data_IF_619887035317
#
_entry.id   IF_619887035317
#
_cell.length_a   1.000
_cell.length_b   1.000
_cell.length_c   1.000
_cell.angle_alpha   90.00
_cell.angle_beta   90.00
_cell.angle_gamma   90.00
#
_symmetry.space_group_name_H-M   'P 1'
#
loop_
_entity.id
_entity.type
_entity.pdbx_description
1 polymer ?
#
# COMPACT_ATOMS: atom_id res chain seq x y z
N UNK A 1 10.02 -21.87 -5.91
CA UNK A 1 11.06 -23.10 -5.63
C UNK A 1 12.43 -23.05 -5.86
N UNK A 2 13.15 -22.86 -6.55
CA UNK A 2 14.74 -22.39 -6.20
C UNK A 2 14.77 -21.30 -4.93
N UNK A 3 13.84 -20.26 -4.88
CA UNK A 3 14.24 -19.04 -3.85
C UNK A 3 13.79 -19.86 -2.67
N UNK A 4 13.07 -20.68 -2.41
CA UNK A 4 12.13 -21.14 -1.55
C UNK A 4 13.31 -22.27 -0.92
N UNK A 5 14.05 -23.00 -1.93
CA UNK A 5 15.16 -24.05 -1.65
C UNK A 5 15.88 -23.11 -0.83
N UNK A 6 16.92 -21.96 -1.30
CA UNK A 6 17.92 -21.47 -1.22
C UNK A 6 17.35 -20.53 0.32
N UNK A 7 16.50 -20.36 0.43
CA UNK A 7 16.14 -20.02 2.05
C UNK A 7 15.71 -21.27 3.39
N UNK A 8 15.36 -22.52 2.57
CA UNK A 8 15.62 -23.51 3.53
C UNK A 8 16.80 -23.64 3.61
N UNK A 9 18.43 -23.74 2.90
CA UNK A 9 19.20 -23.89 2.65
C UNK A 9 20.01 -23.01 3.53
N UNK A 10 19.90 -21.52 3.76
CA UNK A 10 20.17 -20.55 4.26
C UNK A 10 19.93 -20.52 5.46
N UNK A 11 19.31 -21.38 6.17
CA UNK A 11 18.61 -21.20 7.70
C UNK A 11 19.23 -22.95 7.95
N UNK A 12 19.80 -23.47 7.73
CA UNK A 12 20.31 -24.79 7.32
C UNK A 12 19.50 -25.70 8.19
N UNK A 13 17.82 -26.08 7.42
CA UNK A 13 17.20 -26.44 7.68
C UNK A 13 17.33 -27.52 6.91
N UNK A 14 17.82 -28.65 8.14
CA UNK A 14 17.91 -30.14 7.43
C UNK A 14 16.41 -30.57 6.76
N UNK A 15 16.50 -30.57 5.42
CA UNK A 15 15.37 -30.76 4.32
C UNK A 15 14.82 -32.32 4.25
N UNK A 16 15.72 -33.35 5.37
CA UNK A 16 15.25 -35.01 5.73
C UNK A 16 14.43 -34.33 6.71
N UNK A 17 14.28 -33.17 7.63
CA UNK A 17 13.60 -32.98 8.87
C UNK A 17 12.04 -32.49 8.08
N UNK A 18 11.83 -31.69 6.75
CA UNK A 18 10.82 -31.76 6.72
C UNK A 18 10.48 -32.32 5.82
N UNK A 19 9.28 -33.57 6.30
CA UNK A 19 8.88 -34.68 5.51
C UNK A 19 7.72 -34.21 4.63
N UNK A 20 7.88 -34.67 3.46
CA UNK A 20 7.66 -34.02 1.93
C UNK A 20 6.04 -33.36 2.06
N UNK A 21 5.18 -34.15 3.26
CA UNK A 21 4.35 -33.76 3.80
C UNK A 21 4.02 -31.91 3.71
N UNK A 22 5.01 -32.09 5.00
CA UNK A 22 5.07 -30.74 5.43
C UNK A 22 5.68 -29.51 4.56
N UNK A 23 6.26 -30.39 3.61
CA UNK A 23 6.78 -28.86 2.22
C UNK A 23 6.01 -28.64 1.52
N UNK A 24 4.91 -30.13 1.31
CA UNK A 24 3.51 -30.13 0.74
C UNK A 24 2.44 -28.93 1.06
N UNK A 25 2.72 -29.07 2.40
CA UNK A 25 1.72 -28.60 3.24
C UNK A 25 1.68 -26.99 3.64
N UNK A 26 3.12 -26.58 3.55
CA UNK A 26 3.82 -25.43 3.23
C UNK A 26 3.23 -24.66 1.93
N UNK A 27 3.53 -25.28 1.06
CA UNK A 27 3.59 -25.09 -0.57
C UNK A 27 1.85 -24.95 -0.74
N UNK A 28 0.74 -26.23 -0.67
CA UNK A 28 -0.12 -25.87 -0.53
C UNK A 28 -0.67 -24.78 0.78
N UNK A 29 0.01 -24.62 1.94
CA UNK A 29 -0.43 -23.55 2.55
C UNK A 29 -0.60 -22.05 1.85
N UNK A 30 0.64 -22.07 1.40
CA UNK A 30 1.29 -21.06 0.80
C UNK A 30 0.12 -20.42 -0.27
N UNK A 31 0.22 -21.49 -1.05
CA UNK A 31 -1.49 -21.16 -1.98
C UNK A 31 -2.44 -21.10 -1.27
N UNK A 32 -2.68 -21.86 -0.05
CA UNK A 32 -4.31 -21.39 0.43
C UNK A 32 -3.83 -20.31 1.42
N UNK A 33 -3.17 -20.07 2.14
CA UNK A 33 -3.41 -18.49 2.74
C UNK A 33 -2.54 -17.08 2.16
N UNK A 34 -2.72 -17.54 0.52
CA UNK A 34 -3.09 -16.24 -0.45
C UNK A 34 -4.33 -15.94 -0.30
N UNK A 35 -5.37 -16.66 -0.60
CA UNK A 35 -6.40 -17.12 -0.53
C UNK A 35 -7.57 -16.70 0.65
N UNK A 36 -7.00 -16.87 2.05
CA UNK A 36 -7.70 -16.79 3.13
C UNK A 36 -7.70 -15.62 3.74
N UNK A 37 -8.75 -14.80 4.07
CA UNK A 37 -8.92 -13.58 4.37
C UNK A 37 -7.95 -13.28 5.96
N UNK A 38 -7.45 -12.19 5.97
CA UNK A 38 -6.26 -11.86 6.82
C UNK A 38 -6.99 -11.67 8.49
N UNK A 39 -8.41 -11.48 8.29
CA UNK A 39 -8.86 -11.26 9.31
C UNK A 39 -9.09 -13.10 10.53
N UNK A 40 -8.81 -14.37 9.77
CA UNK A 40 -8.48 -15.42 10.45
C UNK A 40 -6.92 -16.20 10.43
N UNK A 41 -6.27 -15.27 9.64
CA UNK A 41 -4.76 -15.39 9.98
C UNK A 41 -4.06 -14.76 11.13
N UNK A 42 -4.62 -13.43 11.79
CA UNK A 42 -4.70 -13.03 13.11
C UNK A 42 -4.58 -13.66 14.22
N UNK A 43 -5.52 -14.57 14.17
CA UNK A 43 -6.29 -16.13 14.84
C UNK A 43 -5.52 -17.20 14.53
N UNK A 44 -5.02 -17.35 13.05
CA UNK A 44 -4.52 -18.75 13.48
C UNK A 44 -2.86 -18.63 13.73
N UNK A 45 -2.53 -17.58 13.35
CA UNK A 45 -0.91 -17.62 13.78
C UNK A 45 -0.95 -17.64 15.34
N UNK A 46 -1.63 -16.92 15.66
CA UNK A 46 -2.41 -17.30 17.63
C UNK A 46 -2.39 -18.57 17.79
N UNK A 47 -3.10 -19.07 17.31
CA UNK A 47 -3.75 -20.37 17.25
C UNK A 47 -2.18 -21.54 17.29
N UNK A 48 -1.96 -21.31 15.77
CA UNK A 48 -0.07 -22.07 15.56
C UNK A 48 0.58 -21.89 15.88
N UNK A 49 0.79 -20.70 16.52
CA UNK A 49 1.68 -20.17 17.94
C UNK A 49 1.44 -21.58 19.10
N UNK A 50 0.33 -21.97 18.81
CA UNK A 50 0.02 -22.99 20.81
C UNK A 50 0.15 -23.76 19.79
N UNK A 51 0.45 -24.87 18.62
CA UNK A 51 0.56 -26.30 18.31
C UNK A 51 2.22 -26.03 18.40
N UNK A 52 2.77 -26.94 18.39
CA UNK A 52 3.97 -27.74 18.55
C UNK A 52 5.02 -27.56 17.55
N UNK A 53 4.40 -26.78 16.32
CA UNK A 53 5.74 -26.43 14.89
C UNK A 53 6.90 -24.59 15.41
N UNK A 54 5.91 -24.17 16.10
CA UNK A 54 6.39 -22.74 15.93
C UNK A 54 7.88 -22.32 17.67
N UNK A 55 7.98 -23.05 17.85
CA UNK A 55 9.01 -22.45 18.82
C UNK A 55 10.84 -22.83 18.61
N UNK A 56 10.99 -23.00 16.90
CA UNK A 56 12.55 -22.76 16.74
C UNK A 56 12.44 -20.90 16.45
N UNK A 57 13.41 -20.51 16.81
CA UNK A 57 13.75 -19.03 16.08
C UNK A 57 13.91 -19.43 14.52
N UNK A 58 14.36 -20.65 14.20
CA UNK A 58 14.96 -20.68 12.64
C UNK A 58 13.31 -20.39 12.10
N UNK A 59 12.27 -21.75 12.55
CA UNK A 59 11.11 -21.58 11.32
C UNK A 59 10.33 -20.36 11.67
N UNK A 60 10.30 -19.16 12.60
CA UNK A 60 10.07 -17.93 12.89
C UNK A 60 11.02 -17.26 11.71
N UNK A 61 12.11 -17.23 11.53
CA UNK A 61 13.08 -16.49 10.58
C UNK A 61 12.18 -16.69 9.11
N UNK A 62 12.03 -18.09 8.98
CA UNK A 62 11.98 -18.11 7.28
C UNK A 62 10.40 -17.81 7.43
N UNK A 63 9.26 -18.15 8.21
CA UNK A 63 7.91 -17.42 7.77
C UNK A 63 8.33 -16.23 8.04
N UNK A 64 9.17 -15.31 9.03
CA UNK A 64 9.06 -13.77 8.37
C UNK A 64 9.90 -13.32 7.02
N UNK A 65 10.46 -14.62 6.31
CA UNK A 65 11.15 -13.90 5.19
C UNK A 65 10.60 -14.32 4.02
N UNK A 66 9.55 -15.10 4.05
CA UNK A 66 8.85 -15.66 3.16
C UNK A 66 7.34 -15.05 3.35
N UNK A 67 7.20 -14.19 4.32
CA UNK A 67 6.24 -13.04 4.12
C UNK A 67 6.80 -12.11 4.08
N UNK A 68 7.98 -11.62 3.80
CA UNK A 68 8.29 -10.74 2.85
C UNK A 68 8.11 -10.63 1.37
N UNK A 69 9.04 -12.10 0.89
CA UNK A 69 8.80 -12.16 -0.17
C UNK A 69 7.58 -12.38 -0.75
N UNK A 70 6.58 -12.75 -0.02
CA UNK A 70 5.65 -12.98 -0.67
C UNK A 70 4.07 -11.21 -0.57
N UNK A 71 4.84 -10.39 0.34
CA UNK A 71 4.07 -9.38 0.43
C UNK A 71 4.52 -7.69 0.15
N UNK A 72 5.85 -8.23 -0.16
CA UNK A 72 6.97 -6.60 -0.68
C UNK A 72 7.33 -6.53 -2.04
N UNK A 73 7.37 -5.58 -2.64
CA UNK A 73 7.88 -5.08 -3.59
C UNK A 73 9.23 -5.34 -3.57
N UNK A 74 9.84 -6.35 -4.52
CA UNK A 74 11.49 -6.83 -4.71
C UNK A 74 11.87 -5.28 -4.63
N UNK A 75 11.83 -4.31 -5.53
CA UNK A 75 12.65 -3.22 -5.80
C UNK A 75 12.67 -2.29 -5.05
N UNK A 76 11.26 -1.65 -4.53
CA UNK A 76 10.87 -0.78 -3.59
C UNK A 76 11.22 -0.98 -2.18
N UNK A 77 10.88 -2.43 -1.48
CA UNK A 77 10.88 -2.88 -0.43
C UNK A 77 9.30 -2.59 0.33
N UNK A 78 8.33 -1.90 -0.53
CA UNK A 78 6.98 -1.20 0.17
C UNK A 78 6.50 -2.51 -0.40
N UNK A 79 5.30 -2.51 0.14
CA UNK A 79 4.21 -3.48 -0.09
C UNK A 79 3.75 -3.85 -1.55
N UNK A 80 3.39 -4.89 -1.85
CA UNK A 80 2.64 -5.20 -3.30
C UNK A 80 1.34 -4.79 -3.43
N UNK A 81 1.43 -5.03 -4.49
CA UNK A 81 -0.60 -5.04 -5.09
C UNK A 81 -1.36 -6.15 -4.23
N UNK A 82 -0.55 -7.28 -3.93
CA UNK A 82 -1.70 -8.52 -3.14
C UNK A 82 -1.86 -8.14 -1.57
N UNK A 83 -1.03 -7.33 -0.80
CA UNK A 83 -0.84 -6.77 0.10
C UNK A 83 -2.08 -5.80 0.23
N UNK A 84 -1.80 -4.93 -0.46
CA UNK A 84 -2.81 -3.76 -0.91
C UNK A 84 -4.31 -4.42 -0.85
N UNK A 85 -4.67 -4.62 -1.77
CA UNK A 85 -6.32 -5.80 -1.69
C UNK A 85 -6.40 -6.56 -0.42
N UNK A 86 -5.61 -6.99 0.28
CA UNK A 86 -5.97 -7.37 1.65
C UNK A 86 -6.15 -6.62 3.06
N UNK A 87 -5.23 -5.40 2.88
CA UNK A 87 -5.23 -4.56 4.13
C UNK A 87 -6.01 -3.35 3.58
N UNK A 88 -6.78 -3.04 2.43
CA UNK A 88 -7.58 -2.27 2.34
C UNK A 88 -8.94 -2.91 2.55
N UNK A 89 -9.21 -4.10 2.49
CA UNK A 89 -10.39 -5.08 2.94
C UNK A 89 -10.35 -4.93 4.50
N UNK A 90 -9.13 -5.75 5.49
CA UNK A 90 -8.89 -5.75 6.46
C UNK A 90 -9.42 -4.33 7.34
N UNK A 91 -9.22 -2.86 6.70
CA UNK A 91 -9.31 -1.93 7.65
C UNK A 91 -10.61 -1.15 7.14
N UNK A 92 -11.06 -1.95 5.60
CA UNK A 92 -12.99 -1.11 5.46
C UNK A 92 -13.76 -2.02 6.38
N UNK A 93 -13.32 -3.35 6.78
CA UNK A 93 -13.99 -3.88 8.14
C UNK A 93 -13.81 -3.34 9.53
N UNK A 94 -11.99 -2.97 9.92
CA UNK A 94 -11.93 -2.65 11.04
C UNK A 94 -12.56 -1.01 11.21
N UNK A 95 -12.79 -0.36 10.08
CA UNK A 95 -13.45 1.17 10.91
C UNK A 95 -14.90 0.83 10.48
N UNK A 96 -16.13 -0.01 9.98
CA UNK A 96 -16.85 -0.48 10.16
C UNK A 96 -17.64 -0.26 11.00
N UNK A 97 -16.88 -1.27 11.80
CA UNK A 97 -17.08 -1.53 13.25
C UNK A 97 -16.98 -0.69 14.47
N UNK A 98 -15.46 0.51 14.35
CA UNK A 98 -15.00 1.45 14.74
C UNK A 98 -15.81 2.62 14.80
N UNK A 99 -16.23 2.83 13.56
CA UNK A 99 -17.06 4.07 13.24
C UNK A 99 -15.42 5.11 12.77
N UNK A 100 -14.48 4.89 12.21
CA UNK A 100 -13.69 5.60 12.20
C UNK A 100 -13.04 6.23 10.82
N UNK A 101 -13.02 7.22 10.59
CA UNK A 101 -12.74 7.71 9.06
C UNK A 101 -11.41 6.91 8.33
N UNK A 102 -11.28 6.04 6.86
CA UNK A 102 -10.18 5.61 6.21
C UNK A 102 -9.59 6.81 5.36
N UNK A 103 -8.88 6.82 4.83
CA UNK A 103 -8.34 7.68 3.94
C UNK A 103 -7.65 6.73 3.24
N UNK A 104 -7.67 6.73 1.54
CA UNK A 104 -6.98 6.13 0.65
C UNK A 104 -6.48 7.04 -0.33
N UNK A 105 -5.08 7.23 -0.79
CA UNK A 105 -4.15 8.02 -1.78
C UNK A 105 -3.62 6.59 -2.69
N UNK A 106 -4.06 7.02 -3.84
CA UNK A 106 -3.46 6.46 -5.00
C UNK A 106 -2.28 7.66 -5.76
N UNK A 107 -1.37 7.12 -5.79
CA UNK A 107 -0.06 8.00 -6.50
C UNK A 107 0.27 7.18 -8.08
N UNK A 108 1.19 8.17 -8.68
CA UNK A 108 1.61 8.04 -10.08
C UNK A 108 2.36 8.62 -10.45
N UNK A 109 3.76 8.11 -10.83
CA UNK A 109 4.82 8.91 -11.32
C UNK A 109 4.68 9.86 -12.65
N UNK A 110 4.53 11.08 -12.54
CA UNK A 110 4.42 11.72 -14.05
C UNK A 110 5.67 11.21 -14.93
N UNK A 111 4.58 11.44 -15.94
CA UNK A 111 5.95 11.18 -17.05
C UNK A 111 7.14 10.10 -16.96
N UNK A 112 7.33 9.03 -16.35
CA UNK A 112 7.83 7.52 -15.47
C UNK A 112 8.49 7.15 -17.36
N UNK A 113 7.48 7.04 -17.84
CA UNK A 113 8.30 6.48 -19.10
C UNK A 113 9.07 7.51 -20.26
N UNK A 114 8.91 9.21 -20.26
CA UNK A 114 10.13 9.70 -20.50
C UNK A 114 11.35 9.83 -19.73
N UNK A 115 11.13 8.85 -18.76
CA UNK A 115 12.53 8.83 -17.80
C UNK A 115 13.39 7.13 -18.55
N UNK A 116 11.81 6.44 -18.55
CA UNK A 116 12.92 4.82 -18.97
C UNK A 116 13.05 5.07 -20.53
N UNK A 117 12.37 6.14 -21.21
CA UNK A 117 12.56 6.15 -22.72
C UNK A 117 14.25 6.43 -22.85
N UNK A 118 14.60 7.99 -22.21
CA UNK A 118 15.52 8.59 -22.00
C UNK A 118 17.09 8.40 -21.50
N UNK A 119 16.94 7.36 -20.28
CA UNK A 119 17.70 6.95 -19.39
C UNK A 119 17.88 5.86 -19.11
N UNK A 120 16.79 5.03 -19.78
CA UNK A 120 16.66 3.20 -19.71
C UNK A 120 16.43 2.90 -18.13
N UNK A 121 15.40 1.79 -18.43
CA UNK A 121 15.22 1.18 -17.16
C UNK A 121 15.96 1.51 -15.61
N UNK A 122 17.08 1.01 -15.50
CA UNK A 122 17.79 1.03 -14.81
C UNK A 122 17.84 2.62 -13.55
N UNK A 123 17.58 3.63 -14.44
CA UNK A 123 17.49 5.12 -14.12
C UNK A 123 15.97 5.10 -13.47
N UNK A 124 14.99 4.52 -14.45
CA UNK A 124 13.34 4.35 -13.54
C UNK A 124 13.44 3.75 -12.32
N UNK A 125 14.55 2.80 -12.17
CA UNK A 125 14.31 1.83 -11.13
C UNK A 125 14.93 2.50 -10.05
N UNK A 126 15.82 3.65 -9.84
CA UNK A 126 16.60 4.48 -8.95
C UNK A 126 15.76 5.51 -8.63
N UNK A 127 15.06 6.17 -9.55
CA UNK A 127 13.37 6.77 -9.32
C UNK A 127 12.54 6.58 -8.32
N UNK A 128 12.18 5.15 -8.39
CA UNK A 128 11.18 4.36 -8.04
C UNK A 128 11.70 4.58 -6.39
N UNK A 129 13.31 3.41 -6.16
CA UNK A 129 13.66 3.25 -4.78
C UNK A 129 13.33 4.67 -4.20
N UNK A 130 14.18 5.94 -4.92
CA UNK A 130 14.29 7.09 -4.33
C UNK A 130 12.39 7.77 -4.07
N UNK A 131 11.73 7.12 -4.88
CA UNK A 131 10.25 7.88 -4.56
C UNK A 131 9.70 7.20 -3.12
N UNK A 132 9.96 5.84 -2.95
CA UNK A 132 9.77 4.62 -1.53
C UNK A 132 10.49 5.35 -0.61
N UNK A 133 11.50 5.74 -0.30
CA UNK A 133 12.18 6.67 0.32
C UNK A 133 12.08 7.53 1.04
N UNK A 134 11.13 8.59 0.47
CA UNK A 134 10.90 9.70 0.54
C UNK A 134 9.37 9.63 1.38
N UNK A 135 8.21 8.49 0.79
CA UNK A 135 7.12 7.93 1.10
C UNK A 135 7.32 7.69 2.68
N UNK A 136 8.46 6.87 2.62
CA UNK A 136 8.21 6.49 4.18
C UNK A 136 8.46 7.24 5.44
N UNK A 137 9.30 8.97 4.68
CA UNK A 137 9.87 9.21 5.61
C UNK A 137 8.36 10.59 5.91
N UNK A 138 7.38 10.59 4.91
CA UNK A 138 6.17 10.92 4.76
C UNK A 138 4.89 11.00 5.30
N UNK A 139 4.60 9.38 6.00
CA UNK A 139 3.96 8.91 6.63
C UNK A 139 4.12 8.44 7.58
N UNK A 140 3.02 8.02 8.42
CA UNK A 140 3.49 7.07 9.78
C UNK A 140 3.39 6.10 9.70
N UNK A 141 4.18 5.10 10.75
CA UNK A 141 4.56 3.68 11.05
C UNK A 141 2.88 2.80 10.72
N UNK A 142 1.70 3.58 10.99
CA UNK A 142 0.60 3.02 10.89
C UNK A 142 0.00 3.13 9.61
N UNK A 143 0.50 3.73 8.82
CA UNK A 143 -0.22 3.79 7.30
C UNK A 143 1.00 2.78 6.51
N UNK A 144 -0.64 2.22 6.06
CA UNK A 144 0.28 1.16 4.56
C UNK A 144 0.98 1.98 3.26
N UNK A 145 1.95 1.84 3.10
CA UNK A 145 2.65 2.15 1.99
C UNK A 145 2.93 0.73 0.57
N UNK A 146 2.35 1.21 -0.42
CA UNK A 146 2.34 0.38 -1.31
C UNK A 146 2.57 0.78 -2.88
N UNK A 147 3.74 -0.48 -3.42
CA UNK A 147 3.60 -0.12 -4.73
C UNK A 147 2.66 -1.65 -5.42
N UNK A 148 1.53 -1.07 -5.96
CA UNK A 148 0.73 -1.53 -6.90
C UNK A 148 0.85 -1.58 -8.30
N UNK A 149 1.63 -0.85 -9.20
CA UNK A 149 1.83 -1.22 -10.74
C UNK A 149 2.77 -0.77 -11.04
N UNK A 150 3.25 -1.09 -12.03
CA UNK A 150 4.68 -0.18 -12.57
C UNK A 150 5.52 0.90 -11.67
N UNK A 151 4.37 1.94 -12.14
CA UNK A 151 5.15 3.77 -11.55
C UNK A 151 3.84 4.17 -10.60
N UNK A 152 2.81 3.07 -10.01
CA UNK A 152 1.85 3.42 -9.42
C UNK A 152 1.67 3.03 -7.67
N UNK A 153 1.75 3.54 -6.52
CA UNK A 153 1.38 3.88 -5.30
C UNK A 153 0.71 3.89 -5.04
N UNK A 154 0.62 3.24 -3.85
CA UNK A 154 -1.21 3.80 -2.70
C UNK A 154 -0.71 4.02 -1.36
N UNK A 155 -1.54 4.41 -0.68
CA UNK A 155 -1.07 4.62 0.91
C UNK A 155 -2.42 4.42 1.77
N UNK A 156 -3.04 3.76 2.54
CA UNK A 156 -4.07 3.48 3.09
C UNK A 156 -3.54 4.12 4.90
N UNK A 157 -4.31 4.90 4.72
CA UNK A 157 -4.25 5.82 5.89
C UNK A 157 -5.30 5.60 6.86
N UNK A 158 -5.51 4.31 8.14
CA UNK A 158 -6.07 4.54 9.12
C UNK A 158 -7.06 5.69 10.09
N UNK A 159 -7.90 5.83 10.23
CA UNK A 159 -8.14 7.21 11.48
C UNK A 159 -7.75 8.40 10.67
N UNK A 160 -7.42 8.60 9.58
CA UNK A 160 -7.56 9.97 8.99
C UNK A 160 -8.58 10.50 8.32
N UNK A 161 -8.85 11.81 8.69
CA UNK A 161 -9.67 12.92 7.92
C UNK A 161 -9.18 13.19 6.69
N UNK A 162 -9.88 13.85 6.13
CA UNK A 162 -9.45 14.31 4.69
C UNK A 162 -8.67 15.40 4.76
N UNK A 163 -8.84 16.14 5.49
CA UNK A 163 -8.21 18.00 5.63
C UNK A 163 -6.30 17.03 5.68
N UNK A 164 -6.17 16.00 7.00
CA UNK A 164 -5.27 15.92 7.33
C UNK A 164 -4.19 14.94 6.36
N UNK A 165 -5.41 13.88 5.58
CA UNK A 165 -4.73 13.14 4.40
C UNK A 165 -4.19 14.02 3.18
N UNK A 166 -4.85 14.98 3.04
CA UNK A 166 -4.48 15.86 1.61
C UNK A 166 -3.05 17.04 2.39
N UNK A 167 -3.30 17.19 3.55
CA UNK A 167 -1.73 17.81 4.09
C UNK A 167 -0.40 17.03 3.84
N UNK A 168 -0.72 15.88 4.18
CA UNK A 168 0.10 14.77 4.15
C UNK A 168 0.68 14.31 3.10
N UNK A 169 -0.14 14.67 2.31
CA UNK A 169 0.12 13.79 0.56
C UNK A 169 0.60 15.21 -0.25
N UNK A 170 0.14 16.25 0.30
CA UNK A 170 0.56 17.40 -0.41
C UNK A 170 2.17 17.26 -0.05
N UNK A 171 2.77 17.63 1.09
CA UNK A 171 3.80 17.81 1.68
C UNK A 171 4.21 16.38 1.11
N UNK A 172 4.03 14.98 1.02
CA UNK A 172 4.75 14.07 0.07
C UNK A 172 5.00 14.81 -1.32
N UNK A 173 3.86 14.98 -2.13
CA UNK A 173 4.02 15.42 -3.36
C UNK A 173 5.31 16.30 -3.81
N UNK A 174 5.06 17.55 -2.42
CA UNK A 174 6.26 18.60 -2.78
C UNK A 174 7.64 18.31 -2.27
N UNK A 175 8.11 17.21 -1.22
CA UNK A 175 9.10 16.61 -0.98
C UNK A 175 9.37 15.63 -2.52
N UNK A 176 8.92 14.77 -3.10
CA UNK A 176 9.02 13.92 -4.44
C UNK A 176 9.15 15.05 -5.79
N UNK A 177 8.66 16.51 -5.52
CA UNK A 177 8.68 17.37 -6.51
C UNK A 177 10.42 17.84 -6.72
N UNK A 178 10.39 18.03 -5.16
CA UNK A 178 11.98 18.55 -4.87
C UNK A 178 13.15 17.60 -4.97
N UNK A 179 12.90 16.39 -5.29
CA UNK A 179 13.94 14.91 -4.57
C UNK A 179 14.67 15.49 -6.14
N UNK A 180 16.17 14.92 -6.15
CA UNK A 180 17.11 15.07 -7.37
C UNK A 180 17.96 13.67 -7.14
N UNK A 181 17.46 12.73 -8.34
CA UNK A 181 18.48 11.82 -8.21
C UNK A 181 19.66 11.67 -9.02
N UNK A 182 20.59 11.36 -8.41
CA UNK A 182 21.92 11.37 -9.29
C UNK A 182 22.20 9.95 -10.48
N UNK A 183 21.86 10.14 -11.67
CA UNK A 183 22.41 9.01 -12.43
C UNK A 183 23.57 8.53 -13.17
N UNK A 184 24.20 8.39 -13.38
CA UNK A 184 25.80 8.27 -14.44
C UNK A 184 26.16 9.64 -15.01
N UNK A 185 26.24 10.94 -13.45
CA UNK A 185 26.58 12.16 -13.68
C UNK A 185 25.71 13.04 -14.52
N UNK A 186 24.58 12.42 -14.30
CA UNK A 186 22.82 13.14 -14.62
C UNK A 186 22.08 12.98 -13.45
N UNK A 187 21.36 14.33 -13.48
CA UNK A 187 20.43 14.97 -12.38
C UNK A 187 18.64 14.23 -12.81
N UNK A 188 18.46 13.28 -12.13
CA UNK A 188 16.57 12.88 -12.83
C UNK A 188 15.78 13.43 -11.43
N UNK A 189 14.80 13.96 -12.22
CA UNK A 189 13.78 14.89 -11.21
C UNK A 189 12.56 14.67 -11.82
N UNK A 190 11.45 14.62 -10.87
CA UNK A 190 10.02 13.85 -11.51
C UNK A 190 8.71 14.44 -10.49
N UNK A 191 7.91 14.21 -10.49
CA UNK A 191 6.46 14.93 -10.12
C UNK A 191 5.44 13.73 -9.76
N UNK A 192 4.99 13.98 -9.07
CA UNK A 192 3.55 12.85 -8.50
C UNK A 192 1.80 13.41 -9.04
N UNK A 193 1.27 12.86 -9.62
CA UNK A 193 0.09 12.81 -9.35
C UNK A 193 -0.62 11.67 -8.61
N UNK A 194 -1.59 12.58 -7.52
CA UNK A 194 -2.11 12.02 -6.36
C UNK A 194 -3.53 11.93 -6.69
N UNK A 195 -4.53 11.20 -6.37
CA UNK A 195 -5.80 10.82 -5.97
C UNK A 195 -6.02 10.22 -4.38
N UNK A 196 -7.18 11.20 -3.78
CA UNK A 196 -7.61 10.89 -2.54
C UNK A 196 -9.14 10.81 -2.41
N UNK A 197 -8.99 9.57 -1.80
CA UNK A 197 -10.76 9.84 -1.46
C UNK A 197 -10.42 9.44 0.01
N UNK A 198 -11.82 9.72 0.75
CA UNK A 198 -12.08 9.45 2.21
C UNK A 198 -13.48 8.93 2.60
N UNK A 199 -13.27 7.60 3.52
CA UNK A 199 -14.56 7.21 3.61
C UNK A 199 -15.18 7.65 5.06
N UNK A 200 -16.12 8.26 5.11
CA UNK A 200 -16.74 8.80 6.06
C UNK A 200 -17.33 7.84 6.98
N UNK A 201 -16.93 7.72 8.46
CA UNK A 201 -18.00 6.69 9.51
C UNK A 201 -18.91 5.83 9.17
N UNK A 202 -20.03 6.95 8.64
CA UNK A 202 -21.21 7.11 8.68
C UNK A 202 -21.57 6.53 6.99
N UNK A 203 -20.75 6.24 6.32
CA UNK A 203 -21.28 5.90 4.89
C UNK A 203 -20.96 4.21 4.25
N UNK A 204 -21.31 3.59 3.72
CA UNK A 204 -21.01 2.44 3.29
C UNK A 204 -20.57 2.79 2.06
N UNK A 205 -19.42 2.42 1.79
CA UNK A 205 -18.92 2.18 0.44
C UNK A 205 -17.94 0.76 0.44
N UNK A 206 -18.38 0.41 -0.97
CA UNK A 206 -17.18 -0.98 -1.18
C UNK A 206 -16.29 -0.57 -0.98
N UNK A 207 -15.29 -1.97 -1.42
CA UNK A 207 -14.04 -1.39 -1.06
C UNK A 207 -13.44 -1.17 -2.77
N UNK A 208 -14.23 -1.81 -3.90
CA UNK A 208 -14.03 -1.16 -5.16
C UNK A 208 -14.52 0.16 -5.30
N UNK A 209 -15.20 0.81 -4.62
CA UNK A 209 -16.40 1.55 -4.78
C UNK A 209 -14.55 2.92 -4.28
N UNK A 210 -14.50 2.65 -3.17
CA UNK A 210 -13.44 3.41 -2.57
C UNK A 210 -11.97 3.77 -3.25
N UNK A 211 -12.02 1.93 -3.91
CA UNK A 211 -10.54 2.36 -5.02
C UNK A 211 -10.85 3.00 -6.21
N UNK A 212 -11.75 2.88 -6.51
CA UNK A 212 -12.43 3.97 -7.74
C UNK A 212 -12.91 5.31 -7.89
N UNK A 213 -13.37 5.98 -6.69
CA UNK A 213 -12.92 7.09 -6.36
C UNK A 213 -11.51 7.86 -6.36
N UNK A 214 -10.72 6.91 -5.58
CA UNK A 214 -9.03 7.83 -5.41
C UNK A 214 -8.70 7.66 -6.92
N UNK A 215 -9.01 6.67 -7.68
CA UNK A 215 -8.71 6.49 -9.48
C UNK A 215 -8.98 7.38 -10.01
N UNK A 216 -10.29 7.72 -10.09
CA UNK A 216 -10.95 9.59 -10.59
C UNK A 216 -10.11 10.31 -10.36
N UNK A 217 -10.12 10.78 -8.69
CA UNK A 217 -9.36 11.75 -8.38
C UNK A 217 -7.77 11.77 -8.84
N UNK A 218 -7.04 10.71 -8.86
CA UNK A 218 -5.71 10.34 -9.56
C UNK A 218 -5.98 11.00 -11.37
N UNK A 219 -7.07 10.47 -12.48
CA UNK A 219 -6.98 10.77 -12.95
C UNK A 219 -7.25 11.92 -13.23
N UNK A 220 -8.14 12.82 -12.37
CA UNK A 220 -8.33 14.54 -12.61
C UNK A 220 -7.03 15.12 -12.20
N UNK A 221 -6.12 14.57 -11.65
CA UNK A 221 -5.12 15.18 -10.99
C UNK A 221 -4.17 15.30 -12.02
N UNK A 222 -3.82 14.08 -13.27
CA UNK A 222 -3.31 13.91 -14.21
C UNK A 222 -3.90 14.55 -15.35
N UNK A 223 -5.17 14.96 -15.55
CA UNK A 223 -5.96 15.94 -16.75
C UNK A 223 -5.66 17.31 -16.39
N UNK A 224 -5.57 17.35 -15.32
CA UNK A 224 -5.83 18.89 -15.20
C UNK A 224 -4.29 19.70 -14.84
N UNK A 225 -3.32 19.01 -15.31
CA UNK A 225 -1.79 19.91 -15.23
C UNK A 225 -0.84 19.09 -14.39
N UNK A 226 -1.29 17.72 -13.57
CA UNK A 226 -0.42 17.10 -13.34
C UNK A 226 0.49 17.80 -11.63
N UNK A 227 1.09 16.55 -11.23
CA UNK A 227 1.87 17.22 -9.91
C UNK A 227 1.02 17.83 -8.97
N UNK A 228 -0.09 17.21 -8.54
CA UNK A 228 -1.19 18.01 -7.45
C UNK A 228 -2.05 16.87 -6.69
N UNK A 229 -2.74 16.99 -5.98
CA UNK A 229 -3.15 16.17 -5.03
C UNK A 229 -4.67 16.41 -5.42
N UNK A 230 -5.45 15.91 -5.57
CA UNK A 230 -7.23 15.76 -5.76
C UNK A 230 -7.67 14.95 -5.11
N UNK A 231 -8.68 15.60 -4.41
CA UNK A 231 -9.61 15.20 -3.06
C UNK A 231 -11.20 14.26 -3.95
N UNK A 232 -11.07 12.94 -4.23
CA UNK A 232 -12.62 12.42 -4.81
C UNK A 232 -13.86 13.17 -3.86
N UNK A 233 -14.65 14.02 -4.34
CA UNK A 233 -16.33 14.20 -3.41
C UNK A 233 -15.42 15.75 -2.50
N UNK A 234 -16.03 16.47 -2.19
CA UNK A 234 -15.53 17.32 -1.37
C UNK A 234 -16.19 16.56 0.25
N UNK A 235 -16.45 16.44 1.27
CA UNK A 235 -16.94 16.21 2.08
C UNK A 235 -17.52 17.71 2.22
N UNK A 236 -19.04 17.51 1.76
CA UNK A 236 -19.95 18.66 2.28
C UNK A 236 -19.93 19.17 3.55
N UNK A 237 -19.07 20.54 3.57
CA UNK A 237 -19.27 20.99 4.71
C UNK A 237 -20.18 21.86 5.45
N UNK A 238 -21.25 20.66 5.11
CA UNK A 238 -22.84 21.04 5.60
C UNK A 238 -23.86 19.56 5.26
N UNK A 239 -23.46 18.80 7.10
CA UNK A 239 -24.71 18.40 7.63
C UNK A 239 -26.05 18.70 7.24
N UNK A 240 -26.09 19.83 6.66
CA UNK A 240 -27.25 21.08 6.84
C UNK A 240 -27.94 21.08 5.04
N UNK A 241 -29.37 20.44 4.77
CA UNK A 241 -29.73 20.49 3.66
C UNK A 241 -29.93 22.04 3.25
N UNK A 242 -29.47 21.46 1.46
CA UNK A 242 -30.04 23.04 1.20
C UNK A 242 -31.86 23.79 1.46
N UNK A 243 -32.63 22.83 1.72
CA UNK A 243 -33.52 23.58 3.14
C UNK A 243 -33.63 23.84 4.15
N UNK A 244 -32.17 23.94 4.32
CA UNK A 244 -32.25 24.92 5.87
C UNK A 244 -31.32 26.36 6.03
N UNK A 245 -30.67 26.13 4.68
CA UNK A 245 -30.11 27.85 4.72
C UNK A 245 -30.88 28.92 4.60
N UNK A 246 -31.55 28.27 3.74
CA UNK A 246 -32.80 29.18 3.60
C UNK A 246 -33.74 30.01 4.74
N UNK A 247 -33.87 29.56 5.99
CA UNK A 247 -34.83 29.74 7.22
C UNK A 247 -33.56 30.77 8.06
N UNK A 248 -31.97 30.93 7.58
CA UNK A 248 -31.29 31.69 8.76
C UNK A 248 -31.21 33.33 8.31
N UNK A 249 -32.02 33.35 6.72
CA UNK A 249 -31.97 34.71 6.10
C UNK A 249 -33.26 35.30 6.10
N UNK A 250 -33.77 35.14 6.97
CA UNK A 250 -35.39 35.90 7.11
C UNK A 250 -35.92 36.55 8.53
#
# INVERSE_FOLDING_TARGET
MKILEQLFEDYTVDTDILQQDLHDKIIEGLVYWADLDFHDLELDIEAANNDRINKTPVMQNILTDLNKLVLEDSLTGLYNRRYFNRALESEMIRNNREFHPLSLAILDVDHFKLINDTYGHDAGDEVLKALAMIMHKNVRQSDALMRIGGEEFAVIMPNVRYQVAVDVMERLRNDIENMVVPFNGDELSTSVSIGITVREPNKFVSVDELYQQADQALYQAKETGRNKVVLHGTPNATGLSVSEREGLMS
#
